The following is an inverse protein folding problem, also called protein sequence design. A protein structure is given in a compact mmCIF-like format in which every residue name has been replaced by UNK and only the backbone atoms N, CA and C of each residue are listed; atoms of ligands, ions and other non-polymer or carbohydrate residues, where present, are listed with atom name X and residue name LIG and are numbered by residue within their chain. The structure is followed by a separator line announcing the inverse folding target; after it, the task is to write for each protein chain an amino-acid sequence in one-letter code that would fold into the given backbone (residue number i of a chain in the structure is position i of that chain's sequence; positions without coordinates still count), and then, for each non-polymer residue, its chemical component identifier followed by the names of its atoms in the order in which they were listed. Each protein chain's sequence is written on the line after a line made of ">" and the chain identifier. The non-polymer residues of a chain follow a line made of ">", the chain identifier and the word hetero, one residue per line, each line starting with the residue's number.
data_IF_158758899135
#
_entry.id   IF_158758899135
#
_cell.length_a   1.000
_cell.length_b   1.000
_cell.length_c   1.000
_cell.angle_alpha   90.00
_cell.angle_beta   90.00
_cell.angle_gamma   90.00
#
_symmetry.space_group_name_H-M   'P 1'
#
loop_
_entity.id
_entity.type
_entity.pdbx_description
1 polymer ?
#
# COMPACT_ATOMS: atom_id res chain seq x y z
N UNK A 1 16.21 50.96 -8.82
CA UNK A 1 16.01 50.27 -7.33
C UNK A 1 15.33 48.71 -8.33
N UNK A 2 16.13 48.14 -7.72
CA UNK A 2 16.09 46.59 -8.68
C UNK A 2 14.83 46.07 -7.71
N UNK A 3 13.73 45.82 -8.33
CA UNK A 3 12.57 45.09 -7.79
C UNK A 3 13.49 43.43 -7.05
N UNK A 4 13.56 42.93 -6.17
CA UNK A 4 13.63 42.05 -5.46
C UNK A 4 12.92 41.05 -5.74
N UNK A 5 12.62 40.09 -6.86
CA UNK A 5 11.51 39.08 -6.84
C UNK A 5 11.77 38.16 -5.43
N UNK A 6 10.77 37.89 -5.29
CA UNK A 6 10.34 37.39 -3.68
C UNK A 6 10.79 35.86 -4.02
N UNK A 7 11.31 35.40 -3.40
CA UNK A 7 11.28 33.80 -3.66
C UNK A 7 10.83 32.95 -4.32
N UNK A 8 10.25 32.16 -4.21
CA UNK A 8 9.10 31.13 -4.88
C UNK A 8 9.12 30.25 -3.82
N UNK A 9 7.60 30.12 -3.37
CA UNK A 9 7.05 29.26 -2.08
C UNK A 9 7.84 27.98 -2.66
N UNK A 10 8.74 27.14 -2.17
CA UNK A 10 9.17 25.76 -1.97
C UNK A 10 7.67 25.28 -1.91
N UNK A 11 6.94 24.87 -3.08
CA UNK A 11 6.02 24.08 -2.91
C UNK A 11 6.30 22.75 -1.80
N UNK A 12 5.06 23.09 -0.75
CA UNK A 12 5.29 21.28 -0.17
C UNK A 12 5.17 20.53 -1.20
N UNK A 13 5.80 19.29 -0.37
CA UNK A 13 5.83 17.81 -0.96
C UNK A 13 4.32 17.43 -1.22
N UNK A 14 3.93 16.73 -1.81
CA UNK A 14 2.52 16.28 -1.87
C UNK A 14 2.15 14.84 -1.86
N UNK A 15 1.50 13.78 -1.15
CA UNK A 15 1.51 12.56 -0.98
C UNK A 15 -0.89 12.24 -1.26
N UNK A 16 -0.39 11.44 -1.91
CA UNK A 16 -1.73 10.62 -2.22
C UNK A 16 -1.82 9.45 -1.18
N UNK A 17 -2.74 9.04 -0.48
CA UNK A 17 -2.62 7.59 0.19
C UNK A 17 -4.05 6.88 -0.08
N UNK A 18 -3.93 6.20 -0.51
CA UNK A 18 -4.90 4.89 -0.99
C UNK A 18 -5.43 4.63 -0.50
N UNK A 19 -6.76 4.40 0.32
CA UNK A 19 -6.58 3.53 1.75
C UNK A 19 -6.55 4.55 2.58
N UNK A 20 -6.37 5.31 3.14
CA UNK A 20 -5.27 6.79 3.97
C UNK A 20 -6.51 7.17 5.54
N UNK A 21 -8.03 6.37 5.52
CA UNK A 21 -8.74 6.53 6.16
C UNK A 21 -9.08 5.70 7.86
N UNK A 22 -8.20 4.85 7.49
CA UNK A 22 -7.64 4.17 8.76
C UNK A 22 -6.35 3.20 8.63
N UNK A 23 -6.26 2.57 9.81
CA UNK A 23 -4.98 1.56 10.10
C UNK A 23 -3.75 2.02 9.29
N UNK A 24 -3.33 1.49 8.65
CA UNK A 24 -1.48 1.80 8.44
C UNK A 24 -1.38 2.67 7.32
N UNK A 25 -2.69 2.40 6.51
CA UNK A 25 -2.29 3.51 5.44
C UNK A 25 -2.88 5.33 6.29
N UNK A 26 -3.85 5.31 7.47
CA UNK A 26 -3.84 6.52 8.32
C UNK A 26 -2.92 6.77 8.82
N UNK A 27 -2.30 6.23 9.34
CA UNK A 27 -0.81 6.10 10.25
C UNK A 27 0.68 6.72 9.29
N UNK A 28 0.21 6.35 7.99
CA UNK A 28 1.46 7.17 7.07
C UNK A 28 0.87 8.39 6.78
N UNK A 29 -0.77 8.61 6.71
CA UNK A 29 -1.44 9.84 6.08
C UNK A 29 -0.55 10.77 7.22
N UNK A 30 -0.50 10.77 8.51
CA UNK A 30 -0.44 11.34 9.78
C UNK A 30 1.08 11.75 9.64
N UNK A 31 2.45 10.51 9.56
CA UNK A 31 3.54 10.83 9.60
C UNK A 31 3.99 11.70 8.49
N UNK A 32 3.57 11.81 7.38
CA UNK A 32 3.24 12.62 5.83
C UNK A 32 3.41 14.19 6.72
N UNK A 33 1.87 13.76 6.82
CA UNK A 33 1.21 15.32 7.74
C UNK A 33 2.50 15.85 8.80
N UNK A 34 2.87 15.07 9.73
CA UNK A 34 4.12 15.65 10.68
C UNK A 34 5.65 15.82 10.16
N UNK A 35 5.75 15.69 8.60
CA UNK A 35 6.84 16.03 8.13
C UNK A 35 6.61 17.20 7.48
N UNK A 36 5.67 17.99 7.33
CA UNK A 36 5.11 19.17 6.83
C UNK A 36 4.52 18.70 5.17
N UNK A 37 4.44 17.20 4.64
CA UNK A 37 4.34 17.29 3.43
C UNK A 37 2.59 17.59 3.39
N UNK A 38 2.45 18.11 2.07
CA UNK A 38 0.40 18.11 1.65
C UNK A 38 -0.21 16.72 1.81
N UNK A 39 -1.21 16.35 2.09
CA UNK A 39 -1.62 14.84 2.07
C UNK A 39 -2.98 15.06 1.35
N UNK A 40 -3.32 13.93 0.95
CA UNK A 40 -4.48 13.97 0.36
C UNK A 40 -4.81 12.16 0.88
N UNK A 41 -6.16 12.45 1.04
CA UNK A 41 -6.53 10.75 1.31
C UNK A 41 -8.09 10.41 0.76
N UNK A 42 -7.54 8.88 -0.12
CA UNK A 42 -9.08 8.79 -0.62
C UNK A 42 -9.28 7.24 0.55
N UNK A 43 -10.53 7.47 0.54
CA UNK A 43 -11.75 6.26 1.54
C UNK A 43 -12.72 6.08 0.79
N UNK A 44 -13.47 5.25 1.32
CA UNK A 44 -14.98 4.66 1.01
C UNK A 44 -15.55 5.10 1.76
N UNK A 45 -15.55 5.19 3.09
CA UNK A 45 -16.71 5.30 4.09
C UNK A 45 -16.15 6.96 4.60
N UNK A 46 -17.98 7.82 4.44
CA UNK A 46 -17.80 9.05 4.85
C UNK A 46 -17.99 9.25 6.27
N UNK A 47 -18.36 8.52 6.59
CA UNK A 47 -18.23 8.45 8.81
C UNK A 47 -16.48 8.64 9.20
N UNK A 48 -15.70 7.68 8.35
CA UNK A 48 -13.93 8.01 8.57
C UNK A 48 -13.67 8.64 8.33
N UNK A 49 -14.27 9.31 6.49
CA UNK A 49 -13.49 11.12 6.32
C UNK A 49 -13.97 12.05 7.10
N UNK A 50 -15.42 12.13 7.41
CA UNK A 50 -15.88 13.03 8.18
C UNK A 50 -14.95 13.40 9.89
N UNK A 51 -14.42 12.22 10.43
CA UNK A 51 -13.67 12.27 11.57
C UNK A 51 -12.16 12.35 11.11
N UNK A 52 -11.82 11.88 10.40
CA UNK A 52 -10.76 12.78 9.88
C UNK A 52 -10.59 13.82 9.48
N UNK A 53 -11.58 14.65 8.94
CA UNK A 53 -11.36 16.39 8.16
C UNK A 53 -11.63 16.87 9.09
N UNK A 54 -12.61 16.56 10.80
CA UNK A 54 -12.87 16.85 11.92
C UNK A 54 -11.28 17.03 12.99
N UNK A 55 -10.72 16.13 12.80
CA UNK A 55 -9.60 16.00 13.52
C UNK A 55 -8.29 16.27 12.81
N UNK A 56 -7.89 16.27 11.66
CA UNK A 56 -7.03 16.94 11.00
C UNK A 56 -7.71 17.82 9.37
N UNK A 57 -8.05 18.88 9.56
CA UNK A 57 -8.34 19.84 8.59
C UNK A 57 -7.67 19.90 7.76
N UNK A 58 -6.15 19.78 7.76
CA UNK A 58 -5.37 20.29 6.76
C UNK A 58 -5.16 19.17 5.78
N UNK A 59 -5.49 18.07 5.98
CA UNK A 59 -5.74 16.64 5.38
C UNK A 59 -6.97 16.78 4.29
N UNK A 60 -6.72 17.01 2.80
CA UNK A 60 -8.03 16.86 1.67
C UNK A 60 -8.10 15.53 1.82
N UNK A 61 -9.53 15.23 1.58
CA UNK A 61 -10.13 13.88 1.41
C UNK A 61 -10.91 14.12 0.33
N UNK A 62 -10.76 12.50 -0.08
CA UNK A 62 -11.85 12.13 -1.30
C UNK A 62 -12.35 10.59 -0.80
N UNK A 63 -14.18 10.96 -1.48
CA UNK A 63 -14.67 9.55 -1.37
C UNK A 63 -14.69 9.01 -2.07
N UNK A 64 -14.14 7.89 -2.32
CA UNK A 64 -14.40 6.80 -3.51
C UNK A 64 -14.25 5.33 -3.06
N UNK A 65 -15.48 4.89 -3.50
CA UNK A 65 -15.92 3.16 -3.50
C UNK A 65 -14.61 2.62 -4.48
N UNK A 66 -13.39 1.92 -4.55
CA UNK A 66 -12.39 1.55 -5.32
C UNK A 66 -13.21 0.21 -6.11
N UNK A 67 -14.13 -0.31 -5.66
CA UNK A 67 -14.69 -1.43 -6.62
C UNK A 67 -15.54 -1.23 -7.32
N UNK A 68 -15.74 0.14 -7.49
CA UNK A 68 -16.66 0.90 -8.46
C UNK A 68 -15.74 1.59 -9.66
N UNK A 69 -15.20 0.99 -10.61
CA UNK A 69 -14.11 1.44 -11.64
C UNK A 69 -14.52 2.96 -12.57
N UNK A 70 -15.78 3.25 -12.99
CA UNK A 70 -15.95 3.71 -13.14
C UNK A 70 -16.00 5.26 -12.18
N UNK A 71 -16.05 5.33 -10.76
CA UNK A 71 -15.86 6.04 -9.90
C UNK A 71 -14.62 6.50 -9.61
N UNK A 72 -13.50 5.17 -9.67
CA UNK A 72 -12.37 5.41 -9.47
C UNK A 72 -11.71 5.93 -10.66
N UNK A 73 -11.76 5.79 -11.52
CA UNK A 73 -11.63 6.83 -12.78
C UNK A 73 -11.61 8.28 -12.90
N UNK A 74 -13.20 8.33 -12.44
CA UNK A 74 -13.24 9.63 -12.56
C UNK A 74 -12.71 10.37 -11.69
N UNK A 75 -12.90 10.03 -9.98
CA UNK A 75 -12.02 10.38 -9.26
C UNK A 75 -10.28 10.54 -9.82
N UNK A 76 -9.65 9.58 -10.20
CA UNK A 76 -8.20 9.98 -10.93
C UNK A 76 -8.26 11.02 -12.02
N UNK A 77 -9.01 10.99 -12.99
CA UNK A 77 -8.87 12.23 -13.91
C UNK A 77 -9.08 13.41 -13.19
N UNK A 78 -10.12 13.30 -12.19
CA UNK A 78 -10.01 15.08 -11.29
C UNK A 78 -8.82 15.13 -10.61
N UNK A 79 -7.64 13.97 -10.57
CA UNK A 79 -6.94 14.59 -9.55
C UNK A 79 -5.81 14.92 -10.56
N UNK A 80 -5.79 14.58 -12.13
CA UNK A 80 -4.48 15.02 -12.92
C UNK A 80 -4.02 16.07 -13.00
N UNK A 81 -4.27 17.22 -12.76
CA UNK A 81 -4.14 18.46 -12.33
C UNK A 81 -3.14 18.89 -11.11
N UNK A 82 -3.30 17.86 -10.29
CA UNK A 82 -2.70 18.08 -8.69
C UNK A 82 -0.93 17.58 -8.83
N UNK A 83 -0.46 18.40 -8.74
CA UNK A 83 1.06 17.88 -8.62
C UNK A 83 1.23 17.05 -7.02
N UNK A 84 1.93 15.76 -7.20
CA UNK A 84 1.91 14.99 -6.04
C UNK A 84 3.25 14.25 -6.47
N UNK A 85 4.27 14.22 -5.25
CA UNK A 85 5.70 13.51 -5.14
C UNK A 85 5.88 11.76 -5.06
N UNK A 86 4.56 11.71 -4.29
CA UNK A 86 4.66 10.58 -3.49
C UNK A 86 2.94 9.56 -3.68
N UNK A 87 2.82 8.23 -4.45
CA UNK A 87 1.36 7.40 -3.48
C UNK A 87 1.52 6.47 -3.17
N UNK A 88 0.76 6.13 -2.18
CA UNK A 88 1.20 5.30 -1.55
C UNK A 88 -0.56 4.03 -1.83
N UNK A 89 -0.75 3.01 -2.40
CA UNK A 89 -1.53 2.46 -2.33
C UNK A 89 -1.43 1.26 -0.93
N UNK A 90 -2.40 1.69 -0.08
CA UNK A 90 -2.83 0.75 0.87
C UNK A 90 -4.11 0.48 1.18
N UNK A 91 -4.96 0.70 0.41
CA UNK A 91 -6.42 0.12 -0.01
C UNK A 91 -6.21 -1.62 0.13
N UNK A 92 -6.99 -2.30 0.42
CA UNK A 92 -7.04 -3.70 0.71
C UNK A 92 -8.20 -4.70 1.29
N UNK A 93 -8.93 -5.63 0.90
CA UNK A 93 -10.22 -6.26 1.08
C UNK A 93 -9.31 -7.48 1.46
N UNK A 94 -9.91 -8.45 2.65
CA UNK A 94 -9.52 -9.56 3.38
C UNK A 94 -10.86 -10.07 3.93
N UNK A 95 -10.77 -11.51 3.70
CA UNK A 95 -11.76 -11.85 4.41
C UNK A 95 -10.98 -13.57 4.36
N UNK A 96 -11.06 -13.99 5.61
CA UNK A 96 -10.38 -15.15 6.22
C UNK A 96 -11.20 -16.61 5.85
N UNK A 97 -10.64 -17.17 4.52
CA UNK A 97 -11.04 -17.88 3.79
C UNK A 97 -11.01 -19.56 4.79
N UNK A 98 -10.54 -19.36 5.77
CA UNK A 98 -10.32 -20.90 6.66
C UNK A 98 -11.04 -20.77 7.64
N UNK A 99 -12.12 -19.67 7.77
CA UNK A 99 -13.41 -19.60 8.95
C UNK A 99 -14.90 -19.40 8.10
N UNK A 100 -14.32 -18.95 6.54
CA UNK A 100 -15.91 -18.54 5.99
C UNK A 100 -15.45 -18.83 4.30
N UNK A 101 -16.66 -19.71 4.34
CA UNK A 101 -16.80 -19.66 2.73
C UNK A 101 -16.57 -18.57 2.32
N UNK A 102 -15.79 -19.01 1.18
CA UNK A 102 -15.33 -16.96 0.59
C UNK A 102 -16.68 -16.90 -0.62
N UNK A 103 -17.67 -16.32 -0.32
CA UNK A 103 -18.86 -15.32 -1.26
C UNK A 103 -18.27 -15.48 -2.56
N UNK A 104 -18.73 -15.23 -3.60
CA UNK A 104 -18.95 -15.12 -5.00
C UNK A 104 -18.43 -13.14 -4.20
N UNK A 105 -19.24 -12.50 -3.69
CA UNK A 105 -18.92 -10.78 -3.52
C UNK A 105 -17.58 -10.94 -2.75
N UNK A 106 -17.29 -11.28 -1.84
CA UNK A 106 -16.24 -11.18 -1.34
C UNK A 106 -15.38 -11.66 -2.07
N UNK A 107 -15.09 -12.24 -3.11
CA UNK A 107 -14.24 -13.00 -3.99
C UNK A 107 -14.08 -11.48 -4.90
N UNK A 108 -15.04 -11.27 -5.56
CA UNK A 108 -15.20 -9.78 -6.50
C UNK A 108 -14.70 -8.73 -6.33
N UNK A 109 -15.15 -8.56 -4.34
CA UNK A 109 -14.60 -7.02 -4.11
C UNK A 109 -12.97 -7.43 -3.34
N UNK A 110 -12.50 -8.73 -3.36
CA UNK A 110 -11.08 -8.72 -2.92
C UNK A 110 -10.70 -7.92 -4.15
N UNK A 111 -10.91 -8.78 -5.72
CA UNK A 111 -9.85 -8.87 -6.50
C UNK A 111 -10.13 -7.38 -7.27
N UNK A 112 -11.51 -6.72 -6.81
CA UNK A 112 -11.92 -5.13 -7.79
C UNK A 112 -10.65 -4.30 -6.33
N UNK A 113 -10.69 -4.37 -5.55
CA UNK A 113 -9.35 -3.47 -4.44
C UNK A 113 -8.37 -4.07 -5.06
N UNK A 114 -7.59 -5.39 -4.29
CA UNK A 114 -6.71 -5.33 -4.54
C UNK A 114 -5.66 -6.03 -5.57
N UNK A 115 -6.29 -5.73 -6.97
CA UNK A 115 -5.75 -5.87 -8.20
C UNK A 115 -6.65 -4.85 -9.11
N UNK A 116 -7.71 -4.60 -9.58
CA UNK A 116 -8.14 -3.53 -10.62
C UNK A 116 -8.12 -2.27 -10.11
N UNK A 117 -8.07 -1.81 -9.03
CA UNK A 117 -8.19 -0.51 -8.48
C UNK A 117 -6.94 -0.03 -8.21
N UNK A 118 -6.14 -1.44 -7.65
CA UNK A 118 -4.56 -1.05 -7.56
C UNK A 118 -3.67 -0.79 -8.92
N UNK A 119 -4.00 -1.42 -9.88
CA UNK A 119 -3.66 -1.22 -11.40
C UNK A 119 -3.95 -0.08 -11.90
N UNK A 120 -5.21 0.52 -11.89
CA UNK A 120 -6.09 1.40 -11.80
C UNK A 120 -5.15 2.88 -11.57
N UNK A 121 -5.03 2.91 -10.29
CA UNK A 121 -4.25 3.60 -9.90
C UNK A 121 -2.57 4.15 -9.94
N UNK A 122 -2.24 2.83 -9.74
CA UNK A 122 -0.72 2.61 -10.15
C UNK A 122 0.12 3.25 -11.88
N UNK A 123 -1.00 2.76 -12.90
CA UNK A 123 -0.70 3.11 -14.17
C UNK A 123 -1.58 4.56 -14.07
N UNK A 124 -2.57 5.28 -13.55
CA UNK A 124 -2.29 6.86 -13.73
C UNK A 124 -1.01 7.55 -13.15
N UNK A 125 -1.10 6.96 -11.32
CA UNK A 125 0.16 7.70 -11.00
C UNK A 125 1.69 7.69 -11.72
N UNK A 126 1.65 6.59 -12.51
CA UNK A 126 3.03 6.40 -13.05
C UNK A 126 3.32 6.91 -14.40
N UNK A 127 1.85 7.66 -15.23
CA UNK A 127 1.64 8.36 -16.06
C UNK A 127 1.73 9.95 -15.50
N UNK A 128 1.81 9.95 -14.42
CA UNK A 128 1.61 11.48 -13.74
C UNK A 128 2.73 11.81 -13.39
N UNK A 129 3.36 10.69 -12.55
CA UNK A 129 5.05 10.93 -12.36
C UNK A 129 6.67 11.15 -13.24
N UNK A 130 5.36 10.52 -14.57
CA UNK A 130 7.00 10.70 -15.65
C UNK A 130 6.65 11.95 -16.10
N UNK A 131 5.58 12.39 -16.73
CA UNK A 131 5.03 14.10 -16.74
C UNK A 131 5.61 15.23 -15.90
N UNK A 132 5.62 14.81 -14.34
CA UNK A 132 6.48 15.57 -13.82
C UNK A 132 7.86 15.57 -13.79
N UNK A 133 8.27 14.17 -13.98
CA UNK A 133 10.04 13.64 -13.87
C UNK A 133 10.52 14.68 -15.52
N UNK A 134 9.83 14.40 -16.65
CA UNK A 134 10.81 15.40 -17.68
C UNK A 134 10.52 16.66 -17.34
N UNK A 135 9.87 17.47 -16.40
CA UNK A 135 9.23 18.85 -16.31
C UNK A 135 10.74 19.45 -15.09
N UNK A 136 10.90 18.25 -14.33
CA UNK A 136 11.86 18.82 -13.29
C UNK A 136 13.39 19.21 -13.79
N UNK A 137 13.82 20.00 -13.34
CA UNK A 137 15.30 20.05 -13.39
C UNK A 137 15.61 19.53 -11.95
N UNK A 138 15.84 17.99 -12.09
CA UNK A 138 16.65 17.43 -11.39
C UNK A 138 17.71 18.27 -10.00
N UNK A 139 16.86 18.92 -9.32
CA UNK A 139 17.30 19.46 -8.01
C UNK A 139 17.26 17.47 -7.18
N UNK A 140 18.51 17.43 -6.60
CA UNK A 140 18.73 15.99 -5.96
C UNK A 140 17.84 15.40 -4.81
N UNK A 141 16.79 16.29 -4.38
CA UNK A 141 16.34 15.90 -3.66
C UNK A 141 14.63 15.55 -3.33
N UNK A 142 14.15 15.45 -4.49
CA UNK A 142 12.77 15.64 -4.77
C UNK A 142 12.99 13.73 -5.77
N UNK A 143 12.29 12.81 -4.59
CA UNK A 143 12.59 11.36 -4.64
C UNK A 143 10.74 11.43 -5.12
N UNK A 144 10.23 10.86 -6.50
CA UNK A 144 9.41 10.68 -7.29
C UNK A 144 9.12 9.38 -6.85
N UNK A 145 7.66 8.92 -6.43
CA UNK A 145 7.96 7.12 -5.76
C UNK A 145 6.66 6.72 -5.77
N UNK A 146 6.05 5.49 -5.77
CA UNK A 146 5.04 4.72 -6.19
C UNK A 146 5.17 3.28 -4.82
N UNK A 147 4.25 3.49 -3.87
CA UNK A 147 4.41 2.77 -2.72
C UNK A 147 3.15 1.83 -2.87
N UNK A 148 3.69 0.40 -2.92
CA UNK A 148 2.64 -0.38 -2.86
C UNK A 148 2.51 -1.27 -1.59
N UNK A 149 1.54 -1.36 -0.43
CA UNK A 149 1.47 -1.89 0.83
C UNK A 149 0.47 -3.48 0.45
N UNK A 150 1.74 -4.47 0.00
CA UNK A 150 1.37 -5.69 0.01
C UNK A 150 1.12 -6.76 1.03
N UNK A 151 1.74 -7.94 1.29
CA UNK A 151 1.91 -8.83 2.42
C UNK A 151 2.85 -10.13 2.19
N UNK A 152 3.11 -9.95 3.57
CA UNK A 152 3.72 -11.54 3.28
C UNK A 152 3.29 -12.62 2.85
N UNK A 153 2.40 -12.90 3.00
CA UNK A 153 1.16 -14.30 2.51
C UNK A 153 1.57 -14.07 0.74
N UNK A 154 1.94 -12.82 -0.05
CA UNK A 154 2.21 -12.86 -1.00
C UNK A 154 3.11 -13.36 -1.46
N UNK A 155 4.10 -13.14 -0.28
CA UNK A 155 5.89 -13.90 -0.81
C UNK A 155 6.24 -15.25 -1.26
N UNK A 156 5.29 -15.91 -0.84
CA UNK A 156 5.72 -17.42 -1.11
C UNK A 156 4.48 -18.25 -2.39
N UNK A 157 4.99 -18.61 -3.30
CA UNK A 157 3.97 -19.72 -3.90
C UNK A 157 3.81 -21.21 -3.66
N UNK A 158 2.49 -21.65 -3.15
CA UNK A 158 1.85 -22.73 -3.14
C UNK A 158 0.25 -23.04 -3.76
N UNK A 159 0.25 -24.08 -4.02
CA UNK A 159 -1.20 -24.90 -4.95
C UNK A 159 -2.32 -24.34 -4.24
N UNK A 160 -2.01 -23.87 -2.69
CA UNK A 160 -3.71 -23.88 -1.92
C UNK A 160 -3.32 -22.46 -1.59
N UNK A 161 -2.75 -21.81 -2.24
CA UNK A 161 -2.49 -20.44 -1.43
C UNK A 161 -3.90 -19.96 -1.73
N UNK A 162 -4.28 -19.11 -0.54
CA UNK A 162 -5.85 -18.02 -0.59
C UNK A 162 -6.20 -17.24 -1.82
N UNK A 163 -7.29 -16.73 -2.04
CA UNK A 163 -7.60 -15.59 -3.10
C UNK A 163 -6.76 -14.52 -2.81
N UNK A 164 -7.13 -14.00 -1.23
CA UNK A 164 -6.45 -13.33 -0.94
C UNK A 164 -4.21 -12.95 -1.10
N UNK A 165 -3.64 -14.18 -0.68
CA UNK A 165 -2.37 -14.48 -1.10
C UNK A 165 -1.91 -14.43 -2.87
N UNK A 166 -2.71 -14.86 -3.38
CA UNK A 166 -2.97 -14.60 -4.75
C UNK A 166 -2.82 -13.50 -5.09
N UNK A 167 -3.83 -12.91 -4.73
CA UNK A 167 -4.30 -11.00 -5.01
C UNK A 167 -2.51 -10.20 -4.63
N UNK A 168 -2.24 -10.22 -3.23
CA UNK A 168 -1.41 -10.05 -2.84
C UNK A 168 0.06 -10.34 -3.56
N UNK A 169 0.25 -11.41 -3.93
CA UNK A 169 1.34 -11.67 -4.89
C UNK A 169 1.34 -11.30 -6.51
N UNK A 170 -0.08 -10.77 -6.92
CA UNK A 170 -0.09 -10.07 -8.37
C UNK A 170 0.15 -8.85 -7.79
N UNK A 171 0.17 -8.02 -6.61
CA UNK A 171 0.37 -6.56 -6.28
C UNK A 171 1.91 -6.53 -6.26
N UNK A 172 2.63 -8.07 -5.59
CA UNK A 172 4.05 -7.59 -5.68
C UNK A 172 4.85 -7.97 -7.03
N UNK A 173 4.36 -9.03 -7.61
CA UNK A 173 4.86 -8.94 -9.45
C UNK A 173 4.34 -7.76 -9.97
N UNK A 174 3.45 -6.68 -9.99
CA UNK A 174 3.35 -5.96 -11.14
C UNK A 174 3.89 -4.69 -10.08
N UNK A 175 4.16 -4.55 -9.09
CA UNK A 175 5.00 -3.20 -8.31
C UNK A 175 6.47 -3.50 -8.57
N UNK A 176 6.57 -4.95 -9.17
CA UNK A 176 8.05 -5.20 -9.48
C UNK A 176 8.28 -4.49 -11.44
N UNK A 177 7.21 -4.99 -12.10
CA UNK A 177 7.11 -4.63 -13.56
C UNK A 177 7.02 -3.08 -13.77
N UNK A 178 6.48 -2.56 -12.27
CA UNK A 178 6.40 -0.98 -12.37
C UNK A 178 7.80 -0.26 -12.30
N UNK A 179 8.51 -0.88 -10.82
CA UNK A 179 10.20 -0.05 -11.20
C UNK A 179 10.96 -0.42 -12.20
N UNK A 180 11.03 -1.47 -12.76
CA UNK A 180 11.58 -1.66 -13.80
C UNK A 180 11.23 -0.73 -14.89
N UNK A 181 10.04 -0.79 -15.10
CA UNK A 181 9.66 0.47 -16.57
C UNK A 181 10.15 1.68 -15.92
N UNK A 182 9.66 2.06 -14.77
CA UNK A 182 9.86 3.75 -14.22
C UNK A 182 11.37 3.64 -14.05
N UNK A 183 12.65 2.86 -13.78
CA UNK A 183 13.22 3.47 -13.64
C UNK A 183 14.39 4.57 -14.85
N UNK A 184 14.03 4.90 -16.17
CA UNK A 184 14.58 5.90 -16.77
C UNK A 184 13.94 7.07 -16.43
N UNK A 185 12.65 7.36 -15.20
CA UNK A 185 12.32 7.93 -15.09
C UNK A 185 12.77 8.63 -13.53
N UNK A 186 13.65 7.90 -13.34
CA UNK A 186 13.84 7.90 -11.42
C UNK A 186 13.13 8.25 -10.92
N UNK A 187 12.13 7.58 -11.43
CA UNK A 187 10.67 7.45 -10.22
C UNK A 187 11.11 5.48 -9.07
N UNK A 188 10.90 6.06 -7.77
CA UNK A 188 11.05 4.87 -6.81
C UNK A 188 9.80 3.87 -7.50
N UNK A 189 10.03 2.73 -7.58
CA UNK A 189 8.77 2.32 -6.80
C UNK A 189 9.10 0.74 -5.89
N UNK A 190 8.66 1.20 -4.31
CA UNK A 190 8.87 -0.16 -3.49
C UNK A 190 7.92 -0.58 -3.00
N UNK A 191 7.58 -1.90 -2.54
CA UNK A 191 6.78 -2.99 -2.41
C UNK A 191 7.12 -3.51 -0.86
N UNK A 192 6.05 -3.22 -0.16
CA UNK A 192 6.04 -3.92 1.44
C UNK A 192 5.49 -4.77 1.93
N UNK A 193 6.23 -5.92 1.79
CA UNK A 193 5.59 -6.84 1.89
C UNK A 193 5.38 -7.16 3.95
N UNK A 194 4.67 -7.15 4.59
CA UNK A 194 4.21 -6.53 5.82
C UNK A 194 4.05 -7.89 6.45
N UNK A 195 3.73 -8.34 7.26
CA UNK A 195 3.23 -9.24 8.27
C UNK A 195 1.72 -8.80 9.29
N UNK A 196 1.49 -9.38 10.30
CA UNK A 196 0.80 -8.66 11.19
C UNK A 196 0.75 -7.24 11.66
N UNK A 197 0.26 -6.43 11.74
CA UNK A 197 -0.05 -4.92 11.90
C UNK A 197 -0.89 -5.07 12.90
N UNK A 198 -0.82 -4.47 13.88
CA UNK A 198 -1.97 -3.95 15.21
C UNK A 198 -2.39 -2.86 14.78
N UNK A 199 -3.28 -3.11 14.08
CA UNK A 199 -4.18 -2.42 13.43
C UNK A 199 -6.09 -2.40 13.97
N UNK A 200 -6.89 -1.46 13.70
CA UNK A 200 -8.39 -1.66 14.27
C UNK A 200 -9.34 -2.92 13.43
N UNK A 201 -8.58 -2.86 11.67
CA UNK A 201 -9.16 -3.71 11.02
C UNK A 201 -8.77 -5.20 11.65
N UNK A 202 -7.31 -5.10 12.05
CA UNK A 202 -7.34 -6.59 12.66
C UNK A 202 -7.63 -6.89 14.09
N UNK A 203 -7.78 -6.03 14.54
CA UNK A 203 -8.81 -6.54 15.81
C UNK A 203 -9.96 -6.62 15.54
N UNK A 204 -10.82 -6.16 14.76
CA UNK A 204 -12.04 -6.11 14.27
C UNK A 204 -12.26 -7.60 13.65
N UNK A 205 -10.87 -8.52 13.01
CA UNK A 205 -10.93 -9.45 12.55
C UNK A 205 -11.36 -10.39 13.56
N UNK A 206 -10.47 -10.11 14.46
CA UNK A 206 -10.28 -11.23 15.34
C UNK A 206 -10.72 -10.73 16.79
N UNK A 207 -12.24 -10.62 17.05
CA UNK A 207 -12.86 -10.01 18.04
C UNK A 207 -12.86 -9.10 19.19
N UNK A 208 -11.59 -8.10 18.49
CA UNK A 208 -11.34 -7.09 19.36
C UNK A 208 -9.72 -6.96 19.90
N UNK A 209 -9.19 -8.32 19.84
CA UNK A 209 -8.14 -8.67 19.93
C UNK A 209 -7.15 -9.36 19.06
N UNK A 210 -5.92 -8.69 18.57
CA UNK A 210 -5.23 -9.76 17.78
C UNK A 210 -3.74 -9.30 18.29
N UNK A 211 -3.35 -9.54 19.50
CA UNK A 211 -2.41 -10.16 20.16
C UNK A 211 -1.77 -11.58 20.36
N UNK A 212 -2.54 -12.57 19.89
CA UNK A 212 -2.26 -13.67 19.67
C UNK A 212 -2.09 -13.83 18.22
N UNK A 213 -1.87 -12.63 17.52
CA UNK A 213 -1.14 -13.42 16.22
C UNK A 213 0.40 -12.97 16.22
N UNK A 214 1.31 -14.33 15.55
CA UNK A 214 2.44 -14.52 15.59
C UNK A 214 3.31 -13.01 15.33
N UNK A 215 3.70 -12.71 15.62
CA UNK A 215 5.13 -11.62 15.19
C UNK A 215 4.46 -10.38 14.98
N UNK A 216 3.11 -10.03 15.47
CA UNK A 216 2.44 -8.61 15.17
C UNK A 216 3.55 -7.28 15.87
N UNK A 217 3.60 -6.20 14.96
CA UNK A 217 4.06 -5.08 15.03
C UNK A 217 3.10 -3.93 15.90
N UNK A 218 3.81 -3.22 16.07
CA UNK A 218 2.52 -2.14 16.41
C UNK A 218 2.85 -1.06 15.13
N UNK A 219 1.65 -0.49 15.11
CA UNK A 219 1.49 0.29 13.24
C UNK A 219 2.76 1.67 13.89
N UNK A 220 2.99 2.43 14.59
CA UNK A 220 4.44 2.83 14.42
C UNK A 220 5.34 2.74 13.90
N UNK A 221 5.78 1.09 14.49
CA UNK A 221 7.04 0.36 14.37
C UNK A 221 6.85 0.09 12.51
N UNK A 222 5.70 -0.34 12.49
CA UNK A 222 5.19 -0.36 10.73
C UNK A 222 5.66 0.98 9.94
N UNK A 223 5.40 1.69 10.31
CA UNK A 223 5.30 3.71 9.53
C UNK A 223 6.75 3.22 9.42
N UNK A 224 7.93 3.33 10.65
CA UNK A 224 8.98 3.84 10.84
C UNK A 224 9.71 2.56 9.74
N UNK A 225 9.17 1.54 9.97
CA UNK A 225 9.97 0.15 8.80
C UNK A 225 9.88 0.85 7.59
N UNK A 226 8.66 1.01 7.15
CA UNK A 226 8.45 1.48 6.00
C UNK A 226 8.76 2.72 4.99
N UNK A 227 8.94 3.92 5.98
CA UNK A 227 9.97 5.16 5.72
C UNK A 227 11.29 4.68 5.67
N UNK A 228 12.08 3.80 6.40
CA UNK A 228 13.29 2.96 6.24
C UNK A 228 13.35 3.06 4.82
N UNK A 229 12.56 1.76 4.52
CA UNK A 229 12.34 0.95 3.00
C UNK A 229 12.52 1.85 1.94
N UNK A 230 11.41 2.90 1.89
CA UNK A 230 11.39 4.26 1.29
C UNK A 230 12.89 4.75 0.71
N UNK A 231 13.29 5.42 1.66
CA UNK A 231 14.61 6.04 1.64
C UNK A 231 15.73 5.22 1.52
N UNK A 232 16.04 4.18 1.90
CA UNK A 232 16.41 3.25 1.22
C UNK A 232 16.59 2.71 0.27
N UNK A 233 15.49 3.15 -0.47
CA UNK A 233 14.93 2.42 -2.01
C UNK A 233 14.92 1.05 -2.25
N UNK A 234 14.55 0.21 -1.19
CA UNK A 234 13.95 -1.18 -0.92
C UNK A 234 13.04 -1.93 -1.92
N UNK A 235 13.32 -2.89 -3.07
CA UNK A 235 12.15 -2.57 -4.20
C UNK A 235 11.16 -3.49 -3.57
N UNK A 236 11.18 -4.66 -2.38
CA UNK A 236 10.73 -5.81 -1.72
C UNK A 236 10.81 -5.71 -0.08
N UNK A 237 10.46 -4.58 0.23
CA UNK A 237 10.81 -4.75 2.03
C UNK A 237 10.04 -6.06 2.74
N UNK A 238 10.23 -6.89 3.27
CA UNK A 238 9.55 -7.80 4.11
C UNK A 238 10.09 -7.70 5.53
N UNK A 239 8.89 -7.78 6.37
CA UNK A 239 8.79 -7.25 7.85
C UNK A 239 7.68 -8.32 8.37
N UNK A 240 8.28 -8.81 9.87
CA UNK A 240 9.48 -8.42 10.51
C UNK A 240 10.66 -9.69 9.90
N UNK A 241 11.76 -8.65 10.42
CA UNK A 241 13.42 -9.10 9.19
C UNK A 241 13.41 -10.66 9.38
N UNK A 242 13.15 -11.45 10.22
CA UNK A 242 13.42 -12.92 10.47
C UNK A 242 12.60 -13.76 9.69
N UNK A 243 11.28 -12.93 9.22
CA UNK A 243 10.62 -13.95 8.53
C UNK A 243 11.15 -14.02 6.59
N UNK A 244 11.56 -13.27 6.23
CA UNK A 244 12.77 -13.11 4.46
C UNK A 244 13.38 -14.26 4.82
N UNK A 245 14.06 -14.65 5.85
CA UNK A 245 15.10 -15.98 5.94
C UNK A 245 14.47 -17.13 6.07
N UNK A 246 13.12 -17.10 6.52
CA UNK A 246 12.19 -18.38 6.50
C UNK A 246 11.25 -18.50 5.04
N UNK A 247 10.99 -17.35 4.65
CA UNK A 247 10.71 -17.74 3.52
C UNK A 247 11.66 -18.07 2.46
N UNK A 248 12.85 -17.12 2.47
CA UNK A 248 13.88 -17.70 1.10
C UNK A 248 14.24 -18.70 1.83
N UNK A 249 14.35 -19.89 3.05
CA UNK A 249 14.16 -21.26 2.96
C UNK A 249 13.74 -22.36 2.77
N UNK A 250 11.98 -21.47 2.75
CA UNK A 250 10.73 -22.57 2.55
C UNK A 250 10.64 -22.50 1.00
N UNK A 251 10.82 -21.39 0.25
CA UNK A 251 11.03 -21.01 -1.37
C UNK A 251 12.61 -22.12 -2.01
N UNK A 252 13.58 -22.30 -1.39
CA UNK A 252 14.32 -23.50 -1.83
C UNK A 252 14.26 -24.89 -1.71
N UNK A 253 13.10 -25.25 -0.89
CA UNK A 253 12.78 -27.27 -0.41
C UNK A 253 12.50 -27.19 -2.12
N UNK A 254 12.09 -28.86 -1.86
CA UNK A 254 11.87 -29.38 -2.97
C UNK A 254 10.30 -29.34 -2.89
N UNK A 255 9.29 -28.61 -4.24
CA UNK A 255 7.71 -28.17 -4.17
C UNK A 255 7.24 -29.82 -3.55
N UNK A 256 7.55 -30.91 -3.56
CA UNK A 256 6.60 -31.90 -2.71
C UNK A 256 6.65 -31.63 -1.29
N UNK A 257 7.86 -31.43 -0.42
CA UNK A 257 8.09 -31.29 0.60
C UNK A 257 7.77 -29.98 1.22
N UNK A 258 7.65 -28.98 0.50
CA UNK A 258 6.90 -27.73 0.89
C UNK A 258 5.75 -27.82 0.27
N UNK A 259 4.73 -28.20 -0.09
CA UNK A 259 3.28 -28.99 0.14
C UNK A 259 2.60 -29.45 1.20
N UNK A 260 3.77 -30.27 1.51
CA UNK A 260 3.43 -31.05 2.74
C UNK A 260 3.58 -30.39 3.96
N UNK A 261 4.27 -29.35 3.92
CA UNK A 261 4.83 -28.94 5.40
C UNK A 261 3.41 -27.53 5.38
N UNK A 262 2.54 -27.45 4.25
CA UNK A 262 1.39 -26.31 4.14
C UNK A 262 0.24 -26.85 4.50
N UNK A 263 0.34 -28.30 3.81
CA UNK A 263 -0.78 -29.01 4.04
C UNK A 263 -1.12 -29.03 5.56
N UNK A 264 0.19 -29.59 6.21
CA UNK A 264 0.16 -30.42 7.55
C UNK A 264 -0.61 -28.82 8.55
N UNK A 265 -0.42 -27.85 8.33
CA UNK A 265 -0.76 -26.27 9.19
C UNK A 265 -2.48 -26.35 8.35
N UNK A 266 -2.89 -26.92 7.44
CA UNK A 266 -4.15 -26.62 6.83
C UNK A 266 -5.05 -27.60 7.75
N UNK A 267 -4.38 -28.45 8.17
CA UNK A 267 -5.92 -29.69 8.69
C UNK A 267 -5.99 -29.19 10.10
N UNK A 268 -4.82 -28.44 10.64
CA UNK A 268 -5.33 -28.43 11.98
C UNK A 268 -6.64 -27.36 12.21
N UNK A 269 -7.64 -27.81 11.63
CA UNK A 269 -9.01 -27.34 11.88
C UNK A 269 -9.60 -27.67 11.88
N UNK A 270 -9.58 -28.73 12.59
CA UNK A 270 -10.95 -29.89 13.17
C UNK A 270 -10.59 -29.99 15.05
#
# INVERSE_FOLDING_TARGET
>A
MKNATKPASIDKPHIIVVGGTSGLGLALALHHQALGWQVSVIGHSTAKIDRLNSQHPDIVTYCCDLTDNAQTQTLLESLSNISFQRVIYSAGSYTNERVHHLSQADSDRMLAINLQAFEQVFRWASEQLKHQSCALDFNENSSLSLICIASIAGTMHYPYASLYAKSKRAMIANASAYRAALVPYRIQVNCIASGYVDTQALRNLNNGDASHKPFIIKTQTAVEKIMQAIDKDIELAIFPRFIRYIIRALNHLPKPLLNWILRSKLDKTT
#
